data_IF_669038808989
#
_entry.id   IF_669038808989
#
_cell.length_a   1.000
_cell.length_b   1.000
_cell.length_c   1.000
_cell.angle_alpha   90.00
_cell.angle_beta   90.00
_cell.angle_gamma   90.00
#
_symmetry.space_group_name_H-M   'P 1'
#
loop_
_entity.id
_entity.type
_entity.pdbx_description
1 polymer ?
#
# COMPACT_ATOMS: atom_id res chain seq x y z
N UNK A 1 57.42 1.81 -8.40
CA UNK A 1 56.38 2.83 -8.51
C UNK A 1 54.91 3.04 -8.90
N UNK A 2 54.71 1.49 -8.71
CA UNK A 2 53.37 1.70 -10.18
C UNK A 2 52.48 0.66 -9.12
N UNK A 3 52.40 0.33 -8.18
CA UNK A 3 51.54 -0.77 -7.52
C UNK A 3 50.21 -0.39 -6.72
N UNK A 4 50.74 1.05 -6.26
CA UNK A 4 49.27 1.57 -5.12
C UNK A 4 48.39 2.22 -5.83
N UNK A 5 47.95 2.23 -7.25
CA UNK A 5 46.78 2.91 -7.65
C UNK A 5 45.74 1.62 -8.38
N UNK A 6 46.77 0.44 -8.20
CA UNK A 6 45.66 -0.75 -8.07
C UNK A 6 44.58 -0.74 -6.44
N UNK A 7 45.05 -0.66 -5.73
CA UNK A 7 44.26 -0.86 -4.61
C UNK A 7 43.28 0.46 -3.53
N UNK A 8 43.55 1.29 -4.24
CA UNK A 8 42.42 2.43 -3.76
C UNK A 8 41.50 2.50 -4.75
N UNK A 9 41.16 1.98 -5.60
CA UNK A 9 40.32 1.47 -7.06
C UNK A 9 39.42 0.69 -6.66
N UNK A 10 40.12 -0.68 -5.80
CA UNK A 10 39.68 -1.48 -5.07
C UNK A 10 38.87 -1.47 -3.64
N UNK A 11 39.65 -0.90 -3.33
CA UNK A 11 38.77 0.04 -1.61
C UNK A 11 37.29 1.00 -2.40
N UNK A 12 37.27 1.32 -3.71
CA UNK A 12 36.36 2.02 -3.87
C UNK A 12 34.59 1.01 -4.13
N UNK A 13 35.31 0.10 -4.91
CA UNK A 13 34.19 -0.78 -4.75
C UNK A 13 34.10 -2.18 -3.87
N UNK A 14 34.81 -1.78 -2.86
CA UNK A 14 34.24 -2.85 -1.59
C UNK A 14 33.41 -1.99 -0.44
N UNK A 15 32.63 -1.05 -1.11
CA UNK A 15 31.61 -0.60 0.10
C UNK A 15 30.41 -0.42 -0.73
N UNK A 16 30.09 -1.38 -1.94
CA UNK A 16 29.10 -2.67 -2.30
C UNK A 16 28.67 -2.91 -0.54
N UNK A 17 28.04 -2.51 0.11
CA UNK A 17 27.58 -2.85 1.15
C UNK A 17 26.13 -3.45 0.08
N UNK A 18 26.40 -4.67 -0.21
CA UNK A 18 24.99 -5.51 -0.39
C UNK A 18 24.12 -5.65 0.57
N UNK A 19 23.34 -4.73 0.80
CA UNK A 19 22.14 -4.47 1.58
C UNK A 19 21.59 -5.20 0.79
N UNK A 20 21.20 -6.31 0.96
CA UNK A 20 20.30 -7.38 0.77
C UNK A 20 19.18 -6.61 1.27
N UNK A 21 18.31 -5.90 0.85
CA UNK A 21 16.91 -5.79 1.06
C UNK A 21 16.11 -6.64 1.04
N UNK A 22 16.23 -7.54 2.37
CA UNK A 22 14.99 -8.15 2.81
C UNK A 22 13.15 -7.27 2.41
N UNK A 23 13.15 -7.14 1.19
CA UNK A 23 12.02 -6.85 0.27
C UNK A 23 11.20 -7.21 1.61
N UNK A 24 10.17 -6.56 2.01
CA UNK A 24 9.22 -6.59 3.07
C UNK A 24 8.44 -6.51 2.41
N UNK A 25 7.33 -7.80 3.32
CA UNK A 25 5.95 -8.65 2.41
C UNK A 25 5.14 -7.56 1.60
N UNK A 26 5.49 -5.85 2.38
CA UNK A 26 4.26 -4.80 1.57
C UNK A 26 5.38 -4.75 0.23
N UNK A 27 6.37 -4.56 0.46
CA UNK A 27 7.31 -3.84 -1.07
C UNK A 27 6.72 -5.52 -2.68
N UNK A 28 6.50 -6.55 -1.69
CA UNK A 28 6.30 -7.84 -2.70
C UNK A 28 4.85 -7.61 -3.00
N UNK A 29 3.64 -7.15 -2.17
CA UNK A 29 2.74 -7.05 -2.26
C UNK A 29 2.01 -5.97 -3.32
N UNK A 30 3.21 -4.79 -3.15
CA UNK A 30 2.88 -3.21 -4.03
C UNK A 30 3.48 -4.01 -5.45
N UNK A 31 4.64 -4.69 -5.44
CA UNK A 31 5.08 -4.80 -6.94
C UNK A 31 4.45 -5.67 -7.60
N UNK A 32 3.51 -6.98 -7.00
CA UNK A 32 2.24 -7.69 -7.79
C UNK A 32 1.42 -6.90 -8.14
N UNK A 33 0.54 -5.94 -7.06
CA UNK A 33 -0.28 -5.08 -7.37
C UNK A 33 -0.15 -4.18 -8.84
N UNK A 34 1.02 -3.72 -8.88
CA UNK A 34 1.78 -2.74 -9.68
C UNK A 34 1.55 -3.84 -11.79
N UNK A 35 2.10 -5.02 -11.18
CA UNK A 35 2.34 -5.85 -12.52
C UNK A 35 0.69 -6.26 -12.70
N UNK A 36 0.19 -6.21 -12.13
CA UNK A 36 -1.62 -6.46 -12.24
C UNK A 36 -2.35 -5.59 -12.48
N UNK A 37 -1.83 -4.22 -11.94
CA UNK A 37 -3.00 -3.15 -12.66
C UNK A 37 -2.26 -2.52 -14.04
N UNK A 38 -1.57 -2.61 -14.13
CA UNK A 38 -0.20 -2.37 -16.08
C UNK A 38 -0.98 -3.38 -16.38
N UNK A 39 -1.38 -4.69 -16.37
CA UNK A 39 -1.80 -5.62 -17.57
C UNK A 39 -2.96 -4.77 -17.44
N UNK A 40 -4.17 -4.48 -16.47
CA UNK A 40 -5.33 -4.31 -16.91
C UNK A 40 -5.26 -2.93 -17.73
N UNK A 41 -4.32 -1.95 -16.99
CA UNK A 41 -4.53 -0.72 -17.81
C UNK A 41 -4.86 -1.03 -19.88
N UNK A 42 -3.46 -1.93 -19.67
CA UNK A 42 -2.74 -1.87 -21.30
C UNK A 42 -4.12 -2.07 -21.96
N UNK A 43 -5.07 -3.57 -21.33
CA UNK A 43 -6.22 -4.02 -21.65
C UNK A 43 -7.32 -3.54 -21.98
N UNK A 44 -7.53 -2.03 -20.85
CA UNK A 44 -8.27 -1.24 -20.87
C UNK A 44 -8.15 -0.15 -22.20
N UNK A 45 -7.22 0.02 -22.32
CA UNK A 45 -6.65 0.89 -23.61
C UNK A 45 -7.10 0.16 -25.01
N UNK A 46 -6.67 -1.32 -24.53
CA UNK A 46 -7.14 -1.76 -26.46
C UNK A 46 -8.22 -1.88 -26.38
N UNK A 47 -9.75 -1.94 -25.44
CA UNK A 47 -10.74 -2.06 -25.47
C UNK A 47 -11.22 -0.81 -25.72
N UNK A 48 -10.50 0.50 -25.01
CA UNK A 48 -10.60 1.99 -25.93
C UNK A 48 -10.62 2.22 -27.17
N UNK A 49 -9.70 1.59 -27.62
CA UNK A 49 -9.08 1.36 -28.75
C UNK A 49 -10.32 0.77 -30.32
N UNK A 50 -10.59 -0.47 -29.35
CA UNK A 50 -11.15 -1.45 -30.45
C UNK A 50 -12.79 -0.89 -30.51
N UNK A 51 -13.06 0.23 -29.26
CA UNK A 51 -14.40 0.66 -29.28
C UNK A 51 -14.76 1.82 -30.26
N UNK A 52 -13.58 2.60 -30.43
CA UNK A 52 -13.11 3.86 -31.18
C UNK A 52 -12.95 3.43 -32.75
N UNK A 53 -12.66 1.95 -33.11
CA UNK A 53 -12.32 1.97 -34.46
C UNK A 53 -14.09 1.92 -35.01
N UNK A 54 -13.71 2.26 -36.65
CA UNK A 54 -14.90 2.41 -37.29
C UNK A 54 -15.76 0.76 -37.70
N UNK A 55 -15.11 -0.14 -37.65
CA UNK A 55 -15.76 -1.48 -37.32
C UNK A 55 -15.04 -1.94 -36.20
N UNK A 56 -16.42 -2.21 -35.45
CA UNK A 56 -16.27 -2.33 -34.08
C UNK A 56 -16.57 -4.31 -33.59
N UNK A 57 -15.05 -5.15 -33.14
CA UNK A 57 -15.45 -6.30 -32.97
C UNK A 57 -15.56 -6.42 -31.56
N UNK A 58 -17.02 -6.76 -31.15
CA UNK A 58 -17.94 -7.43 -30.11
C UNK A 58 -16.99 -8.25 -29.75
N UNK A 59 -16.42 -9.54 -30.15
CA UNK A 59 -16.14 -10.26 -29.23
C UNK A 59 -14.39 -9.95 -28.55
N UNK A 60 -13.51 -9.09 -29.81
CA UNK A 60 -12.36 -8.51 -29.32
C UNK A 60 -13.01 -7.31 -28.18
N UNK A 61 -13.53 -6.92 -28.17
CA UNK A 61 -14.12 -5.95 -26.90
C UNK A 61 -14.22 -6.69 -25.64
N UNK A 62 -15.21 -7.58 -26.13
CA UNK A 62 -15.53 -8.14 -24.59
C UNK A 62 -14.18 -9.12 -23.75
N UNK A 63 -13.29 -9.70 -25.21
CA UNK A 63 -12.27 -10.41 -24.39
C UNK A 63 -11.10 -9.63 -23.54
N UNK A 64 -11.00 -8.38 -23.80
CA UNK A 64 -10.00 -7.26 -23.47
C UNK A 64 -11.05 -6.21 -22.14
N UNK A 65 -12.16 -6.40 -22.10
CA UNK A 65 -12.74 -5.85 -20.78
C UNK A 65 -12.44 -7.26 -19.69
N UNK A 66 -12.80 -8.54 -19.89
CA UNK A 66 -12.68 -9.57 -19.15
C UNK A 66 -12.04 -9.94 -18.86
N UNK A 67 -10.34 -9.63 -19.42
CA UNK A 67 -9.39 -9.91 -19.12
C UNK A 67 -8.86 -8.97 -18.41
N UNK A 68 -9.59 -7.31 -18.41
CA UNK A 68 -8.75 -6.57 -17.70
C UNK A 68 -9.43 -6.67 -16.05
N UNK A 69 -10.68 -6.90 -16.26
CA UNK A 69 -11.36 -7.51 -14.66
C UNK A 69 -10.78 -8.37 -13.73
N UNK A 70 -10.66 -9.58 -14.78
CA UNK A 70 -9.49 -11.12 -14.28
C UNK A 70 -8.25 -9.84 -13.52
N UNK A 71 -7.36 -9.32 -14.84
CA UNK A 71 -6.57 -8.75 -13.59
C UNK A 71 -6.15 -7.41 -12.52
N UNK A 72 -7.80 -7.41 -12.15
CA UNK A 72 -7.64 -6.52 -11.51
C UNK A 72 -8.47 -6.89 -10.19
N UNK A 73 -8.62 -8.25 -10.63
CA UNK A 73 -9.24 -8.96 -9.17
C UNK A 73 -8.40 -9.76 -8.60
N UNK A 74 -7.39 -9.97 -9.64
CA UNK A 74 -5.76 -10.74 -9.12
C UNK A 74 -5.44 -9.16 -8.04
N UNK A 75 -5.16 -8.22 -9.17
CA UNK A 75 -4.23 -7.04 -8.50
C UNK A 75 -4.75 -7.01 -6.71
N UNK A 76 -6.27 -7.07 -6.24
CA UNK A 76 -7.25 -6.59 -5.45
C UNK A 76 -6.53 -7.99 -4.68
N UNK A 77 -6.12 -9.08 -5.11
CA UNK A 77 -5.44 -9.96 -4.15
C UNK A 77 -4.52 -9.78 -3.36
N UNK A 78 -3.56 -8.58 -4.01
CA UNK A 78 -2.26 -8.60 -3.44
C UNK A 78 -2.49 -7.04 -2.80
N UNK A 79 -3.35 -6.70 -2.71
CA UNK A 79 -3.77 -5.38 -1.88
C UNK A 79 -3.61 -5.66 -0.02
N UNK A 80 -2.70 -4.97 0.32
CA UNK A 80 -2.47 -5.76 1.93
C UNK A 80 -3.47 -5.44 2.98
N UNK A 81 -4.82 -4.66 2.72
CA UNK A 81 -5.64 -4.58 3.21
C UNK A 81 -6.81 -5.51 3.41
N UNK A 82 -6.99 -6.07 2.17
CA UNK A 82 -7.36 -7.50 1.51
C UNK A 82 -7.00 -8.68 2.05
N UNK A 83 -5.69 -8.32 2.26
CA UNK A 83 -4.71 -9.81 3.05
C UNK A 83 -5.36 -9.95 4.53
N UNK A 84 -4.91 -8.75 5.55
CA UNK A 84 -5.61 -8.39 6.50
C UNK A 84 -7.58 -8.92 6.74
N UNK A 85 -8.03 -8.17 6.00
CA UNK A 85 -9.56 -8.50 5.58
C UNK A 85 -10.33 -10.12 5.36
N UNK A 86 -9.06 -10.81 4.71
CA UNK A 86 -9.50 -12.03 4.60
C UNK A 86 -8.84 -13.23 5.60
N UNK A 87 -7.64 -12.53 6.77
CA UNK A 87 -7.17 -13.18 7.44
C UNK A 87 -8.59 -13.00 8.93
N UNK A 88 -8.69 -11.93 8.88
CA UNK A 88 -9.84 -11.75 9.58
C UNK A 88 -11.28 -12.67 9.60
N UNK A 89 -11.67 -12.52 8.10
CA UNK A 89 -12.64 -13.24 7.92
C UNK A 89 -12.79 -14.87 8.39
N UNK A 90 -11.04 -15.56 8.32
CA UNK A 90 -10.74 -16.85 9.14
C UNK A 90 -10.93 -17.25 9.96
N UNK A 91 -10.49 -16.09 10.88
CA UNK A 91 -10.47 -15.74 12.20
C UNK A 91 -12.48 -16.20 12.68
N UNK A 92 -12.97 -15.19 11.79
CA UNK A 92 -14.16 -14.70 12.46
C UNK A 92 -14.98 -15.76 11.97
N UNK A 93 -14.97 -16.77 10.61
CA UNK A 93 -15.62 -18.53 11.13
C UNK A 93 -15.00 -19.51 11.62
N UNK A 94 -13.31 -19.12 12.40
CA UNK A 94 -13.00 -20.63 13.39
C UNK A 94 -13.88 -20.15 14.57
N UNK A 95 -13.61 -18.98 14.86
CA UNK A 95 -14.38 -18.79 16.09
C UNK A 95 -15.81 -19.51 15.94
N UNK A 96 -16.66 -18.91 14.57
CA UNK A 96 -18.20 -19.57 14.54
C UNK A 96 -18.32 -20.94 14.68
N UNK A 97 -16.96 -21.55 13.90
CA UNK A 97 -17.50 -23.07 14.02
C UNK A 97 -16.90 -23.79 14.78
N UNK A 98 -15.76 -23.13 15.20
CA UNK A 98 -14.93 -24.02 16.82
C UNK A 98 -14.37 -23.26 17.85
N UNK A 99 -15.93 -22.62 18.98
CA UNK A 99 -15.89 -21.77 19.63
C UNK A 99 -14.67 -21.98 20.92
N UNK A 100 -14.75 -22.93 21.08
CA UNK A 100 -13.46 -23.47 22.07
C UNK A 100 -12.43 -23.19 21.54
N UNK A 101 -11.77 -23.36 20.59
CA UNK A 101 -10.39 -23.18 20.03
C UNK A 101 -9.68 -21.86 20.76
N UNK A 102 -8.44 -22.24 21.18
CA UNK A 102 -7.39 -21.38 20.89
C UNK A 102 -7.23 -20.93 19.79
N UNK A 103 -7.74 -19.21 19.41
CA UNK A 103 -6.83 -18.73 18.55
C UNK A 103 -5.79 -17.31 18.87
N UNK A 104 -5.71 -17.40 19.86
CA UNK A 104 -4.35 -16.50 20.64
C UNK A 104 -3.08 -16.14 19.45
N UNK A 105 -2.97 -17.28 18.77
CA UNK A 105 -1.90 -17.53 17.73
C UNK A 105 -1.96 -17.06 16.50
N UNK A 106 -3.44 -17.17 16.02
CA UNK A 106 -3.88 -16.04 15.09
C UNK A 106 -3.96 -14.28 15.23
N UNK A 107 -4.58 -14.15 16.28
CA UNK A 107 -4.33 -12.86 16.51
C UNK A 107 -3.26 -12.43 16.79
N UNK A 108 -2.04 -13.17 17.40
CA UNK A 108 -0.68 -12.28 17.44
C UNK A 108 -0.11 -12.50 15.76
N UNK A 109 -0.76 -13.24 14.68
CA UNK A 109 -0.18 -12.92 13.22
C UNK A 109 -1.50 -12.11 12.65
N UNK A 110 -2.30 -12.21 13.21
CA UNK A 110 -3.15 -10.73 12.88
C UNK A 110 -2.58 -9.24 12.98
N UNK A 111 -2.52 -9.15 14.72
CA UNK A 111 -1.10 -7.80 14.88
C UNK A 111 -0.20 -7.82 14.47
N UNK A 112 0.83 -8.60 13.72
CA UNK A 112 1.89 -8.53 13.61
C UNK A 112 1.53 -7.67 11.84
N UNK A 113 0.99 -8.54 11.02
CA UNK A 113 0.22 -8.32 9.80
C UNK A 113 -0.12 -6.80 9.27
N UNK A 114 -0.73 -6.63 10.56
CA UNK A 114 -1.41 -5.22 10.93
C UNK A 114 -0.34 -4.15 10.80
N UNK A 115 0.36 -4.48 11.90
CA UNK A 115 1.99 -3.87 11.94
C UNK A 115 2.87 -3.10 10.55
N UNK A 116 2.91 -4.47 10.06
CA UNK A 116 3.23 -4.21 8.53
C UNK A 116 2.89 -2.78 7.53
N UNK A 117 1.73 -2.75 8.22
CA UNK A 117 1.16 -1.28 7.61
C UNK A 117 0.54 -0.08 8.34
N UNK A 118 1.54 -0.43 9.39
CA UNK A 118 0.49 -0.07 10.62
C UNK A 118 0.73 2.57 10.31
N UNK A 119 1.87 2.58 9.37
CA UNK A 119 1.74 4.04 8.76
C UNK A 119 1.00 4.53 7.88
N UNK A 120 -0.09 3.61 7.29
CA UNK A 120 -1.22 3.23 6.40
C UNK A 120 -2.85 3.36 7.25
N UNK A 121 -2.57 2.51 8.49
CA UNK A 121 -4.08 2.43 9.23
C UNK A 121 -4.24 3.63 9.96
N UNK A 122 -5.69 4.20 10.25
CA UNK A 122 -6.34 4.97 10.92
C UNK A 122 -6.01 4.71 11.83
N UNK A 123 -6.15 5.02 12.60
CA UNK A 123 -6.08 4.58 14.68
C UNK A 123 -5.18 3.47 14.85
N UNK A 124 -4.47 3.41 14.53
CA UNK A 124 -3.55 2.21 14.80
C UNK A 124 -3.02 1.96 16.20
N UNK A 125 -2.79 2.51 16.78
CA UNK A 125 -2.40 2.14 18.10
C UNK A 125 -3.54 2.21 18.62
N UNK A 126 -4.69 2.61 19.02
CA UNK A 126 -6.08 1.70 19.31
C UNK A 126 -6.11 0.42 19.01
N UNK A 127 -5.78 0.24 17.87
CA UNK A 127 -6.36 -0.78 17.22
C UNK A 127 -5.43 -2.21 17.79
N UNK A 128 -3.89 -1.82 17.85
CA UNK A 128 -2.54 -2.14 18.52
C UNK A 128 -3.06 -2.08 19.63
N UNK A 129 -3.47 -1.70 20.55
CA UNK A 129 -4.05 -1.61 22.32
C UNK A 129 -4.56 -2.74 22.30
N UNK A 130 -6.04 -2.57 22.02
CA UNK A 130 -7.04 -3.58 21.79
C UNK A 130 -6.89 -4.99 21.29
N UNK A 131 -5.94 -5.06 20.15
CA UNK A 131 -5.30 -6.37 19.90
C UNK A 131 -4.44 -7.14 20.62
N UNK A 132 -3.33 -6.15 21.49
CA UNK A 132 -2.63 -6.30 22.74
C UNK A 132 -3.62 -7.46 24.18
N UNK A 133 -4.47 -6.42 24.33
CA UNK A 133 -5.39 -6.93 25.57
C UNK A 133 -6.10 -8.28 25.08
N UNK A 134 -6.61 -8.57 23.79
CA UNK A 134 -7.25 -9.69 23.83
C UNK A 134 -6.04 -10.32 23.94
N UNK A 135 -4.85 -10.46 23.31
CA UNK A 135 -3.82 -11.73 23.03
C UNK A 135 -3.31 -11.68 24.07
N UNK A 136 -3.43 -10.85 25.55
CA UNK A 136 -3.10 -11.11 26.60
C UNK A 136 -3.57 -11.70 27.51
N UNK A 137 -5.02 -11.28 27.38
CA UNK A 137 -5.64 -11.66 28.42
C UNK A 137 -6.97 -12.50 27.46
N UNK A 138 -6.51 -13.73 26.69
CA UNK A 138 -7.40 -14.71 25.99
C UNK A 138 -7.99 -15.90 26.63
N UNK A 139 -9.05 -16.22 26.22
CA UNK A 139 -9.61 -17.15 26.67
C UNK A 139 -10.97 -16.99 26.17
N UNK A 140 -11.16 -18.57 25.48
CA UNK A 140 -12.38 -19.03 25.05
C UNK A 140 -13.72 -18.29 24.79
N UNK A 141 -13.57 -18.15 26.23
CA UNK A 141 -14.95 -17.29 26.83
C UNK A 141 -15.60 -16.11 26.22
N UNK A 142 -14.07 -15.89 25.82
CA UNK A 142 -14.19 -13.94 25.26
C UNK A 142 -14.74 -14.02 23.43
N UNK A 143 -14.60 -15.13 22.70
CA UNK A 143 -14.59 -15.18 21.56
C UNK A 143 -15.76 -14.66 21.30
N UNK A 144 -17.41 -14.33 21.56
CA UNK A 144 -18.40 -13.50 20.83
C UNK A 144 -17.96 -12.04 20.89
N UNK A 145 -17.26 -11.30 22.24
CA UNK A 145 -16.79 -10.08 22.21
C UNK A 145 -16.13 -9.94 21.43
N UNK A 146 -14.60 -10.68 20.84
CA UNK A 146 -13.82 -10.71 19.78
C UNK A 146 -14.07 -10.54 18.34
N UNK A 147 -15.17 -11.81 18.27
CA UNK A 147 -16.47 -11.67 16.72
C UNK A 147 -16.68 -9.87 16.59
N UNK A 148 -17.49 -9.46 17.33
CA UNK A 148 -17.50 -8.17 17.46
C UNK A 148 -16.48 -6.97 16.88
N UNK A 149 -15.91 -7.14 18.05
CA UNK A 149 -14.22 -6.38 17.64
C UNK A 149 -14.04 -6.79 16.54
N UNK A 150 -13.54 -7.50 15.88
CA UNK A 150 -12.86 -8.11 14.17
C UNK A 150 -13.87 -7.75 13.38
N UNK A 151 -15.02 -8.15 13.55
CA UNK A 151 -15.94 -7.70 12.63
C UNK A 151 -15.58 -6.00 12.44
N UNK A 152 -15.92 -5.09 13.38
CA UNK A 152 -15.93 -3.90 13.24
C UNK A 152 -13.91 -3.05 12.22
N UNK A 153 -13.25 -3.85 13.21
CA UNK A 153 -11.73 -4.13 12.85
C UNK A 153 -11.93 -4.32 11.19
N UNK A 154 -12.67 -4.94 10.87
CA UNK A 154 -12.10 -5.52 9.46
C UNK A 154 -12.30 -4.43 7.93
N UNK A 155 -14.16 -3.45 8.81
CA UNK A 155 -14.07 -2.33 7.97
C UNK A 155 -13.69 -1.09 8.33
N UNK A 156 -12.49 -1.33 9.15
CA UNK A 156 -11.36 0.11 9.42
C UNK A 156 -10.38 -0.17 8.81
N UNK A 157 -10.14 -1.51 8.24
CA UNK A 157 -8.84 -1.93 7.55
C UNK A 157 -8.75 -1.44 6.04
N UNK A 158 -8.24 -0.10 5.86
CA UNK A 158 -8.22 -0.09 4.38
C UNK A 158 -7.36 1.16 4.26
N UNK A 159 -6.88 0.93 2.87
CA UNK A 159 -5.57 1.60 2.21
C UNK A 159 -6.04 2.35 0.93
N UNK A 160 -6.69 3.51 1.21
CA UNK A 160 -7.18 4.51 0.06
C UNK A 160 -6.78 4.53 -1.07
N UNK A 161 -5.46 4.96 -0.97
CA UNK A 161 -4.60 5.23 -1.98
C UNK A 161 -4.52 4.05 -3.27
N UNK A 162 -4.96 3.08 -2.52
CA UNK A 162 -4.48 1.57 -3.20
C UNK A 162 -6.16 0.87 -3.37
N UNK A 163 -7.40 1.10 -2.75
CA UNK A 163 -8.44 0.32 -2.87
C UNK A 163 -8.94 0.61 -3.35
N UNK A 164 -9.71 2.16 -2.96
CA UNK A 164 -10.33 3.19 -3.61
C UNK A 164 -9.97 3.79 -5.46
N UNK A 165 -9.09 3.48 -5.64
CA UNK A 165 -8.77 3.27 -7.04
C UNK A 165 -8.88 2.03 -7.52
N UNK A 166 -8.74 0.98 -7.38
CA UNK A 166 -8.83 -0.62 -7.94
C UNK A 166 -10.32 -0.67 -7.31
N UNK A 167 -10.96 -0.15 -6.76
CA UNK A 167 -12.58 -0.76 -6.68
C UNK A 167 -13.73 0.12 -7.76
N UNK A 168 -12.64 1.34 -7.76
CA UNK A 168 -13.80 2.16 -8.86
C UNK A 168 -13.44 1.65 -10.26
N UNK A 169 -11.70 1.64 -10.47
CA UNK A 169 -11.39 0.54 -11.95
C UNK A 169 -11.94 -0.91 -11.97
N UNK A 170 -12.30 -1.44 -10.83
CA UNK A 170 -13.30 -2.67 -11.50
C UNK A 170 -14.99 -2.34 -11.55
N UNK A 171 -15.30 -1.26 -11.19
CA UNK A 171 -17.02 -1.08 -11.58
C UNK A 171 -16.90 -0.42 -12.46
N UNK A 172 -15.92 0.53 -12.93
CA UNK A 172 -16.46 1.16 -14.51
C UNK A 172 -15.73 0.44 -15.47
N UNK A 173 -14.71 -0.49 -15.15
CA UNK A 173 -15.00 -2.07 -16.60
C UNK A 173 -15.73 -2.62 -16.58
N UNK A 174 -16.46 -2.97 -15.13
CA UNK A 174 -17.67 -4.35 -15.47
C UNK A 174 -18.67 -3.42 -15.94
N UNK A 175 -19.08 -2.39 -15.47
CA UNK A 175 -20.24 -1.56 -16.22
C UNK A 175 -19.84 -1.16 -18.01
N UNK A 176 -18.98 -0.84 -18.26
CA UNK A 176 -18.30 -1.01 -19.81
C UNK A 176 -18.35 -2.46 -20.35
N UNK A 177 -18.21 -3.46 -19.80
CA UNK A 177 -18.60 -4.88 -20.42
C UNK A 177 -20.37 -5.05 -20.21
N UNK A 178 -20.97 -4.80 -19.63
CA UNK A 178 -22.30 -4.92 -19.72
C UNK A 178 -23.19 -3.91 -20.71
N UNK A 179 -22.32 -2.98 -20.88
CA UNK A 179 -23.04 -2.09 -21.91
C UNK A 179 -22.45 -2.51 -23.34
N UNK A 180 -21.07 -3.50 -23.76
CA UNK A 180 -20.59 -3.64 -24.47
C UNK A 180 -21.75 -4.96 -24.85
N UNK A 181 -22.09 -6.05 -23.94
CA UNK A 181 -23.01 -6.73 -23.98
C UNK A 181 -24.48 -6.52 -24.71
N UNK A 182 -24.64 -5.18 -24.23
CA UNK A 182 -26.29 -4.85 -23.97
C UNK A 182 -25.93 -4.05 -25.51
N UNK A 183 -24.72 -3.77 -26.18
CA UNK A 183 -24.52 -2.91 -27.83
C UNK A 183 -24.19 -1.53 -27.64
N UNK A 184 -24.23 -1.03 -26.16
CA UNK A 184 -24.57 0.43 -26.01
C UNK A 184 -23.37 0.90 -25.88
N UNK A 185 -22.04 1.28 -27.35
CA UNK A 185 -21.09 1.12 -27.16
C UNK A 185 -20.49 2.72 -26.65
N UNK A 186 -21.30 3.89 -27.11
CA UNK A 186 -20.82 4.98 -26.24
C UNK A 186 -21.09 5.02 -24.50
N UNK A 187 -21.91 4.46 -24.28
CA UNK A 187 -21.73 4.20 -22.60
C UNK A 187 -20.39 3.22 -22.08
N UNK A 188 -20.21 2.26 -23.04
CA UNK A 188 -19.25 1.29 -22.80
C UNK A 188 -17.87 2.27 -22.50
N UNK A 189 -17.56 3.11 -24.34
CA UNK A 189 -16.73 3.70 -24.27
C UNK A 189 -16.53 4.60 -22.53
N UNK A 190 -17.53 5.35 -22.89
CA UNK A 190 -17.32 6.42 -21.61
C UNK A 190 -16.93 6.11 -20.35
N UNK A 191 -17.56 4.56 -20.04
CA UNK A 191 -17.05 3.88 -19.01
C UNK A 191 -15.76 3.77 -18.62
N UNK A 192 -15.02 2.83 -19.87
CA UNK A 192 -13.73 2.64 -20.13
C UNK A 192 -12.83 3.98 -19.73
N UNK A 193 -13.32 5.20 -20.26
CA UNK A 193 -12.73 6.18 -20.42
C UNK A 193 -12.29 6.81 -18.95
N UNK A 194 -13.19 6.61 -18.13
CA UNK A 194 -13.73 7.18 -16.59
C UNK A 194 -12.65 5.85 -16.04
N UNK A 195 -12.46 4.37 -16.41
CA UNK A 195 -11.88 3.49 -15.73
C UNK A 195 -10.10 4.00 -15.85
N UNK A 196 -9.91 4.79 -16.76
CA UNK A 196 -8.00 4.48 -17.07
C UNK A 196 -7.91 5.93 -16.25
N UNK A 197 -8.39 7.06 -15.16
CA UNK A 197 -7.90 7.69 -14.56
C UNK A 197 -7.34 6.71 -13.15
N UNK A 198 -8.27 6.34 -12.27
CA UNK A 198 -8.03 5.20 -11.19
C UNK A 198 -7.05 4.22 -11.96
N UNK A 199 -7.00 3.30 -12.78
CA UNK A 199 -5.86 2.94 -13.14
C UNK A 199 -4.52 3.45 -13.00
N UNK A 200 -4.49 4.64 -13.94
CA UNK A 200 -3.43 5.12 -13.96
C UNK A 200 -2.85 5.55 -12.09
N UNK A 201 -3.81 5.81 -11.60
CA UNK A 201 -3.63 6.26 -10.07
C UNK A 201 -2.79 4.90 -9.26
N UNK A 202 -3.27 3.68 -10.22
CA UNK A 202 -2.72 2.53 -9.01
C UNK A 202 -1.16 2.45 -10.25
N UNK A 203 -1.18 2.37 -11.48
CA UNK A 203 -0.15 2.18 -12.13
C UNK A 203 1.35 3.61 -11.75
N UNK A 204 0.92 4.25 -11.38
CA UNK A 204 1.94 5.70 -11.29
C UNK A 204 3.08 5.55 -10.67
N UNK A 205 2.96 4.35 -9.67
CA UNK A 205 3.59 4.17 -9.02
C UNK A 205 3.61 5.22 -7.45
N UNK A 206 3.15 6.59 -7.90
CA UNK A 206 3.09 7.65 -7.19
C UNK A 206 2.15 7.26 -5.74
N UNK A 207 0.99 6.53 -5.06
CA UNK A 207 0.55 6.11 -4.56
C UNK A 207 1.04 4.79 -3.72
N UNK A 208 1.43 4.15 -4.61
CA UNK A 208 2.36 2.95 -4.08
C UNK A 208 3.42 3.18 -3.18
N UNK A 209 4.29 3.96 -3.33
CA UNK A 209 5.59 4.85 -3.12
C UNK A 209 4.53 5.63 -2.11
N UNK A 210 3.89 6.49 -1.54
CA UNK A 210 3.73 6.99 -0.95
C UNK A 210 3.28 6.67 0.03
N UNK A 211 2.23 4.63 -0.38
CA UNK A 211 2.40 4.12 0.89
C UNK A 211 3.05 3.40 1.19
N UNK A 212 4.59 2.82 0.67
CA UNK A 212 6.19 2.63 1.59
C UNK A 212 6.18 3.80 2.30
N UNK A 213 6.30 5.20 1.71
CA UNK A 213 6.52 6.29 2.40
C UNK A 213 6.08 6.11 3.78
N UNK A 214 4.95 6.16 3.80
CA UNK A 214 3.75 6.31 4.93
C UNK A 214 4.37 5.16 5.98
N UNK A 215 4.72 4.31 5.79
CA UNK A 215 4.89 3.01 6.72
C UNK A 215 6.26 3.50 7.20
N UNK A 216 7.41 3.23 6.56
CA UNK A 216 8.71 3.95 6.98
C UNK A 216 8.91 4.65 7.77
N UNK A 217 8.25 6.03 7.65
CA UNK A 217 7.67 7.28 8.36
C UNK A 217 7.67 6.72 9.79
N UNK A 218 6.82 5.77 9.35
CA UNK A 218 6.14 5.59 10.90
C UNK A 218 6.68 4.12 11.88
N UNK A 219 7.49 3.80 11.50
CA UNK A 219 8.34 2.92 11.65
C UNK A 219 9.62 3.44 12.30
N UNK A 220 10.40 4.58 11.86
CA UNK A 220 11.06 5.74 12.00
C UNK A 220 10.99 5.92 13.33
N UNK A 221 9.70 6.94 13.66
CA UNK A 221 9.38 7.77 14.47
C UNK A 221 9.32 6.40 15.84
N UNK A 222 8.81 5.14 15.39
CA UNK A 222 8.57 4.39 16.55
C UNK A 222 10.27 3.54 17.28
N UNK A 223 10.89 3.87 16.16
CA UNK A 223 12.40 3.19 16.53
C UNK A 223 12.67 4.52 17.22
N UNK A 224 12.68 5.89 17.13
CA UNK A 224 12.87 7.10 17.91
C UNK A 224 12.37 7.05 19.21
N UNK A 225 11.23 6.80 19.34
CA UNK A 225 10.44 6.65 20.24
C UNK A 225 11.07 5.34 21.57
N UNK A 226 11.75 4.78 21.08
CA UNK A 226 12.50 3.50 21.47
C UNK A 226 13.69 3.30 22.05
N UNK A 227 14.32 4.71 21.59
CA UNK A 227 15.46 5.19 21.40
C UNK A 227 16.90 4.21 20.69
N UNK A 228 16.02 3.69 19.66
CA UNK A 228 17.04 2.89 18.77
C UNK A 228 17.54 3.45 17.53
N UNK A 229 18.05 4.66 17.64
CA UNK A 229 18.70 5.48 16.67
C UNK A 229 18.80 4.66 15.31
N UNK A 230 19.69 3.58 15.47
CA UNK A 230 20.52 2.69 14.37
C UNK A 230 18.68 2.55 13.49
N UNK A 231 17.64 1.75 13.75
CA UNK A 231 16.41 1.65 13.05
C UNK A 231 16.10 2.77 12.50
N UNK A 232 16.05 4.07 13.17
CA UNK A 232 15.06 4.93 13.18
C UNK A 232 16.09 5.80 11.60
N UNK A 233 17.42 5.94 11.58
CA UNK A 233 18.19 6.54 10.86
C UNK A 233 17.74 5.59 9.22
N UNK A 234 17.55 4.45 9.70
CA UNK A 234 17.52 3.55 8.45
C UNK A 234 16.17 3.61 7.84
N UNK A 235 15.53 3.56 8.86
CA UNK A 235 14.20 3.83 7.80
C UNK A 235 13.75 5.32 7.74
N UNK A 236 14.54 6.08 8.40
CA UNK A 236 14.18 7.64 7.34
C UNK A 236 14.42 7.58 6.42
N UNK A 237 15.88 7.69 6.01
CA UNK A 237 16.41 7.15 4.59
C UNK A 237 15.53 6.37 3.92
N UNK A 238 14.96 5.52 4.07
CA UNK A 238 14.66 3.99 3.11
C UNK A 238 13.13 5.30 2.74
N UNK A 239 12.36 6.00 4.16
CA UNK A 239 11.17 6.68 3.53
C UNK A 239 11.21 7.60 2.76
N UNK A 240 12.55 8.28 2.96
CA UNK A 240 13.19 10.02 1.76
C UNK A 240 13.06 9.35 0.27
N UNK A 241 14.15 7.95 0.16
CA UNK A 241 14.08 6.97 -1.24
C UNK A 241 12.65 7.07 -1.79
N UNK A 242 11.76 6.64 -1.14
CA UNK A 242 10.29 6.63 -1.67
C UNK A 242 9.66 7.55 -1.93
N UNK A 243 9.86 8.66 -1.39
CA UNK A 243 9.41 9.87 -1.54
C UNK A 243 9.61 10.87 -2.43
N UNK A 244 11.12 10.70 -2.54
CA UNK A 244 12.01 11.11 -4.02
C UNK A 244 10.82 10.06 -5.38
N UNK A 245 11.02 9.10 -4.94
CA UNK A 245 10.78 8.33 -6.23
C UNK A 245 9.05 8.41 -6.24
N UNK A 246 8.06 9.11 -5.54
CA UNK A 246 7.18 9.66 -5.42
C UNK A 246 7.30 10.72 -6.38
N UNK A 247 7.77 11.85 -5.94
CA UNK A 247 7.83 13.05 -6.96
C UNK A 247 8.78 13.05 -8.06
N UNK A 248 9.28 11.81 -8.51
CA UNK A 248 9.69 11.28 -10.42
C UNK A 248 8.66 11.28 -11.24
N UNK A 249 7.48 10.37 -10.14
CA UNK A 249 6.11 10.06 -10.74
C UNK A 249 5.14 10.70 -10.97
N UNK A 250 4.85 12.34 -9.85
CA UNK A 250 4.15 12.83 -9.76
C UNK A 250 3.26 13.74 -10.51
N UNK A 251 2.19 13.82 -10.32
CA UNK A 251 1.08 14.70 -11.18
C UNK A 251 1.23 16.27 -10.78
N UNK A 252 1.00 16.86 -11.42
CA UNK A 252 1.93 18.70 -11.39
C UNK A 252 0.89 19.27 -9.62
N UNK A 253 -0.25 18.39 -9.44
CA UNK A 253 -1.43 18.81 -8.64
C UNK A 253 -0.56 18.37 -6.97
N UNK A 254 0.30 17.93 -7.14
CA UNK A 254 0.78 16.58 -5.81
C UNK A 254 2.22 17.48 -5.63
N UNK A 255 2.78 17.83 -6.55
CA UNK A 255 4.47 18.08 -6.19
C UNK A 255 4.40 19.49 -5.31
N UNK A 256 3.62 19.68 -5.01
CA UNK A 256 3.50 21.27 -3.79
C UNK A 256 3.98 20.66 -2.57
N UNK A 257 2.70 19.36 -2.67
CA UNK A 257 2.61 18.43 -1.32
C UNK A 257 4.03 17.66 -0.77
N UNK A 258 4.14 17.16 -1.98
CA UNK A 258 5.80 16.16 -2.05
C UNK A 258 6.61 17.23 -1.51
N UNK A 259 6.92 18.40 -2.38
CA UNK A 259 7.79 19.27 -1.58
C UNK A 259 7.93 19.92 -0.33
N UNK A 260 6.92 19.71 0.53
CA UNK A 260 6.46 20.32 1.90
C UNK A 260 7.14 19.23 2.58
N UNK A 261 6.46 17.99 2.26
CA UNK A 261 7.40 16.63 2.58
C UNK A 261 8.81 16.50 3.20
N UNK A 262 9.10 16.61 2.01
CA UNK A 262 10.70 16.19 1.56
C UNK A 262 11.63 17.83 2.60
N UNK A 263 10.70 18.84 2.57
CA UNK A 263 11.61 20.15 3.49
C UNK A 263 11.36 19.40 4.66
N UNK A 264 10.22 19.09 5.18
CA UNK A 264 9.89 18.42 7.03
C UNK A 264 10.95 16.80 6.92
N UNK A 265 11.22 16.26 5.77
CA UNK A 265 12.29 15.29 6.33
C UNK A 265 13.88 15.84 6.58
N UNK A 266 13.86 16.58 5.84
CA UNK A 266 15.36 16.97 5.71
C UNK A 266 15.56 18.17 7.46
N UNK A 267 14.80 18.18 7.64
CA UNK A 267 14.16 18.95 9.25
C UNK A 267 14.59 17.90 10.23
N UNK A 268 14.31 16.99 9.81
CA UNK A 268 14.20 15.67 10.99
C UNK A 268 15.92 15.15 10.74
N UNK A 269 16.19 15.18 9.38
CA UNK A 269 17.38 14.41 8.67
C UNK A 269 18.70 15.37 9.41
N UNK A 270 18.30 16.51 8.98
CA UNK A 270 19.90 17.44 9.59
C UNK A 270 19.76 18.05 11.09
N UNK A 271 19.60 17.13 11.68
CA UNK A 271 19.73 17.76 13.01
C UNK A 271 20.01 19.25 13.42
N UNK A 272 18.85 19.85 13.03
CA UNK A 272 18.53 21.37 13.57
C UNK A 272 18.11 21.63 14.39
N UNK A 273 17.27 20.70 15.26
CA UNK A 273 16.67 20.60 16.47
C UNK A 273 17.54 19.17 17.27
N UNK A 274 17.83 19.93 18.26
CA UNK A 274 18.38 19.13 19.44
C UNK A 274 17.85 17.99 20.38
N UNK A 275 16.55 18.57 19.96
CA UNK A 275 15.87 17.92 21.45
C UNK A 275 14.78 16.76 20.98
N UNK A 276 15.26 16.09 21.24
CA UNK A 276 14.26 14.56 20.55
C UNK A 276 12.21 14.76 20.99
N UNK A 277 12.10 15.70 21.41
CA UNK A 277 10.77 15.71 21.46
C UNK A 277 10.27 16.70 20.35
N UNK A 278 11.11 17.98 20.22
CA UNK A 278 10.41 18.83 18.99
C UNK A 278 10.81 17.85 17.54
N UNK A 279 11.89 16.39 17.19
CA UNK A 279 11.51 15.68 16.28
C UNK A 279 10.55 14.86 16.66
N UNK A 280 10.42 14.37 17.37
CA UNK A 280 9.32 13.94 17.94
C UNK A 280 7.76 14.29 17.30
N UNK A 281 7.28 15.68 18.01
CA UNK A 281 6.52 16.90 16.96
C UNK A 281 6.85 17.05 15.69
N UNK A 282 7.88 16.99 15.11
CA UNK A 282 7.66 17.08 13.51
C UNK A 282 7.10 15.72 13.05
N UNK A 283 7.37 14.40 13.43
CA UNK A 283 6.96 13.40 12.76
C UNK A 283 5.81 13.30 13.02
N UNK A 284 4.98 13.84 14.16
CA UNK A 284 3.31 13.95 14.35
C UNK A 284 3.24 14.74 13.13
N UNK A 285 3.51 15.97 12.91
CA UNK A 285 3.09 16.75 11.67
C UNK A 285 2.96 15.88 10.49
N UNK A 286 4.20 15.38 9.91
CA UNK A 286 4.38 14.52 9.19
C UNK A 286 3.67 13.85 8.73
N UNK A 287 3.54 12.87 9.56
CA UNK A 287 2.21 11.88 9.80
C UNK A 287 0.89 12.18 9.74
N UNK A 288 0.40 13.10 9.69
CA UNK A 288 -1.02 14.00 10.40
C UNK A 288 -0.90 14.39 8.89
N UNK A 289 0.09 15.37 8.07
CA UNK A 289 -0.34 15.80 6.80
C UNK A 289 0.12 14.85 5.68
N UNK A 290 0.34 13.29 6.07
CA UNK A 290 0.11 12.22 5.07
C UNK A 290 -1.52 11.58 4.85
N UNK A 291 -2.30 12.31 6.52
CA UNK A 291 -3.62 11.59 6.68
C UNK A 291 -4.77 12.63 5.06
N UNK A 292 -3.82 13.77 5.05
CA UNK A 292 -4.77 14.72 4.05
C UNK A 292 -4.18 13.72 2.35
N UNK A 293 -3.72 13.12 2.62
CA UNK A 293 -3.27 11.91 1.19
C UNK A 293 -4.37 10.81 0.92
#
# INVERSE_FOLDING_TARGET
MKFCKWIFLLLIFANSFSFSETKSILESQIYNLRIYSLKALNLSLKAYSSLNAKRKSLNEIKVYLKSALFFLNEASNYSPSYLINKKIDTILLRIELFRNENIKKDLISLRNDIKDIRGNIANYEKIETVLDNYIKNYSPEKNEDLLLYLSDLKSNITLPLIDTPLENAKTFIAIAYDNVNSRNYLTAKKSVEIAIDPLIDITSRENLYLVLFKNYIYKSFESLKKDDLGEEEKYLEIARKYLLKAKEVSKPSNINLINNLLERLELIYNTEIDDKEDILKEYLILIENLKNF
#
